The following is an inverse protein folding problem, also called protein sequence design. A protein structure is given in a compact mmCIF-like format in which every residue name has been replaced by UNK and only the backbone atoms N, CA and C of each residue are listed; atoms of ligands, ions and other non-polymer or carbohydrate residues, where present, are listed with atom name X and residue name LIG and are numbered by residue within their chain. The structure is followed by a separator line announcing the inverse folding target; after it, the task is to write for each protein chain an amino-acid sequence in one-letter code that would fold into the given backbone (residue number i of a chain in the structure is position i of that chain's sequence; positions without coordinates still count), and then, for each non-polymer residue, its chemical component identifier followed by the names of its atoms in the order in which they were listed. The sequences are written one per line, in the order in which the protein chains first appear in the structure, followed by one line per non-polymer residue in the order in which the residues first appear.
data_IF_678522877983
#
_entry.id   IF_678522877983
#
_cell.length_a   1.000
_cell.length_b   1.000
_cell.length_c   1.000
_cell.angle_alpha   90.00
_cell.angle_beta   90.00
_cell.angle_gamma   90.00
#
_symmetry.space_group_name_H-M   'P 1'
#
loop_
_entity.id
_entity.type
_entity.pdbx_description
1 polymer ?
#
# COMPACT_ATOMS: atom_id res chain seq x y z
N UNK A 1 22.10 39.41 -7.21
CA UNK A 1 21.61 38.47 -8.38
C UNK A 1 21.11 37.40 -7.52
N UNK A 2 22.53 36.72 -7.16
CA UNK A 2 22.26 35.44 -6.26
C UNK A 2 21.37 35.47 -5.12
N UNK A 3 20.83 36.01 -4.06
CA UNK A 3 20.35 36.55 -3.32
C UNK A 3 19.06 36.36 -3.57
N UNK A 4 18.18 36.89 -4.57
CA UNK A 4 16.85 37.07 -5.23
C UNK A 4 16.47 35.48 -6.09
N UNK A 5 17.66 35.24 -6.82
CA UNK A 5 17.38 34.00 -6.77
C UNK A 5 16.81 32.65 -6.07
N UNK A 6 18.21 32.55 -5.08
CA UNK A 6 18.05 31.91 -3.76
C UNK A 6 15.85 32.01 -3.36
N UNK A 7 15.83 33.11 -3.02
CA UNK A 7 14.35 33.63 -2.73
C UNK A 7 13.27 32.95 -3.56
N UNK A 8 13.40 33.24 -5.04
CA UNK A 8 12.69 32.89 -6.02
C UNK A 8 12.71 31.22 -5.97
N UNK A 9 13.73 30.25 -5.63
CA UNK A 9 13.37 29.05 -5.66
C UNK A 9 13.54 28.34 -4.41
N UNK A 10 13.01 29.42 -3.31
CA UNK A 10 12.42 29.10 -2.09
C UNK A 10 11.12 29.38 -2.07
N UNK A 11 10.47 30.09 -3.20
CA UNK A 11 8.73 30.50 -3.15
C UNK A 11 8.64 29.34 -3.83
N UNK A 12 8.95 28.75 -4.89
CA UNK A 12 8.73 28.21 -5.83
C UNK A 12 9.03 26.64 -5.28
N UNK A 13 9.68 26.18 -4.38
CA UNK A 13 10.20 25.32 -3.45
C UNK A 13 8.92 24.83 -2.61
N UNK A 14 8.11 26.06 -1.67
CA UNK A 14 7.11 26.11 -0.89
C UNK A 14 6.01 25.95 -2.02
N UNK A 15 5.54 26.79 -3.32
CA UNK A 15 4.26 26.00 -3.62
C UNK A 15 4.32 24.80 -4.33
N UNK A 16 5.56 23.96 -4.54
CA UNK A 16 5.82 22.65 -4.53
C UNK A 16 5.33 22.20 -3.64
N UNK A 17 5.93 22.28 -2.27
CA UNK A 17 5.94 21.57 -1.22
C UNK A 17 3.94 21.44 -0.36
N UNK A 18 3.23 23.06 -0.79
CA UNK A 18 1.82 22.94 -0.81
C UNK A 18 1.61 22.12 -2.09
N UNK A 19 1.57 22.44 -3.11
CA UNK A 19 0.95 21.42 -3.94
C UNK A 19 0.99 20.31 -3.64
N UNK A 20 2.51 19.31 -3.57
CA UNK A 20 2.32 17.88 -3.05
C UNK A 20 1.64 17.59 -1.70
N UNK A 21 2.11 18.79 -1.13
CA UNK A 21 0.63 18.37 0.41
C UNK A 21 -0.69 18.28 -0.11
N UNK A 22 -0.92 19.13 -1.03
CA UNK A 22 -2.12 19.29 -1.32
C UNK A 22 -2.69 18.21 -2.01
N UNK A 23 -1.95 17.95 -3.34
CA UNK A 23 -1.95 16.05 -4.24
C UNK A 23 -2.05 15.18 -3.12
N UNK A 24 -1.34 14.94 -2.03
CA UNK A 24 -1.80 14.25 -0.87
C UNK A 24 -2.89 14.65 -0.09
N UNK A 25 -3.66 14.16 -1.45
CA UNK A 25 -5.65 13.40 -0.37
C UNK A 25 -5.22 12.08 -0.88
N UNK A 26 -4.85 11.62 0.24
CA UNK A 26 -4.08 10.07 0.26
C UNK A 26 -5.30 9.79 1.27
N UNK A 27 -6.33 9.46 0.53
CA UNK A 27 -7.24 7.82 1.29
C UNK A 27 -6.11 6.19 1.27
N UNK A 28 -5.65 5.79 2.45
CA UNK A 28 -4.98 4.56 2.59
C UNK A 28 -6.32 3.80 2.46
N UNK A 29 -7.48 4.38 2.83
CA UNK A 29 -8.94 3.51 2.27
C UNK A 29 -9.56 3.59 1.03
N UNK A 30 -9.61 2.50 0.64
CA UNK A 30 -10.02 2.09 -1.19
C UNK A 30 -11.49 1.22 -0.77
N UNK A 31 -12.63 1.57 -1.78
CA UNK A 31 -13.92 1.22 -2.24
C UNK A 31 -14.33 0.60 -3.56
N UNK A 32 -13.96 -0.66 -3.67
CA UNK A 32 -13.33 -1.35 -4.74
C UNK A 32 -14.46 -2.63 -5.17
N UNK A 33 -14.45 -2.31 -6.22
CA UNK A 33 -15.39 -3.48 -6.89
C UNK A 33 -14.55 -4.14 -8.12
N UNK A 34 -15.37 -5.32 -8.63
CA UNK A 34 -14.33 -5.33 -9.63
C UNK A 34 -14.63 -4.79 -11.32
N UNK A 35 -15.18 -4.25 -11.30
CA UNK A 35 -15.00 -2.76 -12.49
C UNK A 35 -13.86 -1.56 -12.10
N UNK A 36 -13.56 -1.55 -11.05
CA UNK A 36 -12.50 -0.71 -10.98
C UNK A 36 -11.02 -1.37 -11.30
N UNK A 37 -11.27 -2.81 -11.96
CA UNK A 37 -9.91 -4.05 -11.60
C UNK A 37 -9.35 -3.21 -13.21
N UNK A 38 -8.23 -3.33 -13.12
CA UNK A 38 -7.21 -3.08 -14.68
C UNK A 38 -7.74 -4.11 -15.52
N UNK A 39 -7.46 -4.51 -17.14
CA UNK A 39 -8.20 -5.42 -17.38
C UNK A 39 -7.33 -6.73 -17.39
N UNK A 40 -6.14 -6.35 -16.99
CA UNK A 40 -5.33 -7.85 -16.53
C UNK A 40 -5.82 -8.24 -15.26
N UNK A 41 -6.02 -7.60 -14.50
CA UNK A 41 -6.62 -7.78 -12.99
C UNK A 41 -7.76 -8.42 -13.09
N UNK A 42 -8.58 -7.99 -14.33
CA UNK A 42 -10.27 -8.36 -14.34
C UNK A 42 -10.27 -9.78 -14.49
N UNK A 43 -8.92 -10.56 -15.84
CA UNK A 43 -8.97 -11.29 -16.17
C UNK A 43 -8.56 -12.26 -15.25
N UNK A 44 -7.03 -12.19 -14.55
CA UNK A 44 -6.98 -12.95 -13.23
C UNK A 44 -7.79 -13.35 -12.52
N UNK A 45 -8.80 -12.92 -12.39
CA UNK A 45 -10.32 -12.42 -11.24
C UNK A 45 -10.82 -13.76 -12.24
N UNK A 46 -11.17 -13.02 -13.22
CA UNK A 46 -12.62 -14.19 -14.07
C UNK A 46 -11.43 -16.04 -13.99
N UNK A 47 -10.29 -15.89 -14.36
CA UNK A 47 -9.82 -17.25 -14.62
C UNK A 47 -9.95 -17.53 -12.66
N UNK A 48 -9.66 -16.93 -11.40
CA UNK A 48 -9.13 -17.10 -10.69
C UNK A 48 -11.67 -17.90 -9.98
N UNK A 49 -12.01 -17.36 -10.54
CA UNK A 49 -13.61 -17.84 -10.63
C UNK A 49 -13.93 -19.39 -11.66
N UNK A 50 -13.56 -18.97 -12.51
CA UNK A 50 -13.85 -20.34 -13.51
C UNK A 50 -13.02 -21.14 -12.85
N UNK A 51 -12.24 -21.34 -12.23
CA UNK A 51 -11.01 -23.01 -11.52
C UNK A 51 -12.40 -23.01 -10.48
N UNK A 52 -13.10 -22.23 -9.36
CA UNK A 52 -13.54 -22.56 -8.67
C UNK A 52 -14.70 -23.24 -9.34
N UNK A 53 -15.58 -22.71 -10.00
CA UNK A 53 -16.63 -23.73 -10.47
C UNK A 53 -16.10 -24.85 -10.86
N UNK A 54 -14.73 -25.47 -11.30
CA UNK A 54 -14.50 -26.68 -11.01
C UNK A 54 -14.04 -27.79 -10.13
N UNK A 55 -14.24 -27.12 -8.66
CA UNK A 55 -14.73 -27.84 -7.70
C UNK A 55 -15.71 -28.09 -6.89
N UNK A 56 -15.93 -29.28 -6.35
CA UNK A 56 -17.34 -30.15 -5.84
C UNK A 56 -17.39 -29.84 -4.91
N UNK A 57 -18.01 -28.57 -4.55
CA UNK A 57 -18.44 -28.02 -3.63
C UNK A 57 -19.88 -29.35 -2.76
N UNK A 58 -19.44 -29.30 -1.45
CA UNK A 58 -20.91 -29.70 -1.04
C UNK A 58 -21.89 -28.72 -0.14
N UNK A 59 -21.58 -27.53 -0.27
CA UNK A 59 -22.17 -26.55 0.15
C UNK A 59 -22.36 -25.03 -0.60
N UNK A 60 -23.06 -24.45 -0.88
CA UNK A 60 -23.38 -23.03 -1.99
C UNK A 60 -22.44 -21.88 -0.78
N UNK A 61 -22.30 -22.15 0.27
CA UNK A 61 -21.72 -20.70 1.65
C UNK A 61 -20.42 -21.17 1.12
N UNK A 62 -19.90 -22.81 0.85
CA UNK A 62 -18.21 -22.71 0.49
C UNK A 62 -17.77 -22.10 -0.60
N UNK A 63 -18.52 -22.27 -1.46
CA UNK A 63 -18.47 -21.27 -3.19
C UNK A 63 -18.66 -20.12 -2.82
N UNK A 64 -19.40 -19.81 -1.82
CA UNK A 64 -19.38 -18.19 -1.78
C UNK A 64 -18.18 -17.62 -1.18
N UNK A 65 -18.30 -18.22 0.08
CA UNK A 65 -16.72 -18.01 0.79
C UNK A 65 -15.32 -18.03 -0.29
N UNK A 66 -15.14 -19.03 -1.31
CA UNK A 66 -13.88 -19.10 -2.22
C UNK A 66 -14.28 -17.61 -2.96
N UNK A 67 -15.45 -17.81 -4.04
CA UNK A 67 -15.64 -16.40 -4.74
C UNK A 67 -14.97 -15.20 -3.85
N UNK A 68 -15.36 -14.89 -2.62
CA UNK A 68 -15.37 -13.68 -1.65
C UNK A 68 -13.67 -13.37 -1.57
N UNK A 69 -13.35 -15.18 -1.03
CA UNK A 69 -11.23 -14.62 -0.59
C UNK A 69 -11.22 -14.39 -2.48
N UNK A 70 -11.53 -14.91 -3.93
CA UNK A 70 -10.97 -14.67 -4.72
C UNK A 70 -10.59 -13.02 -5.29
N UNK A 71 -12.24 -12.53 -4.76
CA UNK A 71 -12.51 -10.88 -4.13
C UNK A 71 -10.85 -10.37 -3.83
N UNK A 72 -11.35 -10.72 -3.05
CA UNK A 72 -10.66 -10.02 -1.38
C UNK A 72 -9.01 -9.92 -1.74
N UNK A 73 -8.52 -11.11 -2.34
CA UNK A 73 -6.95 -11.16 -2.83
C UNK A 73 -7.14 -10.46 -4.43
N UNK A 74 -8.02 -10.69 -4.71
CA UNK A 74 -7.28 -9.75 -6.37
C UNK A 74 -7.91 -8.47 -6.47
N UNK A 75 -8.71 -7.91 -5.57
CA UNK A 75 -8.48 -6.44 -5.02
C UNK A 75 -7.79 -5.47 -4.30
N UNK A 76 -6.85 -6.78 -3.41
CA UNK A 76 -5.81 -6.45 -2.44
C UNK A 76 -4.69 -5.81 -3.59
N UNK A 77 -4.21 -6.76 -3.98
CA UNK A 77 -3.13 -6.41 -5.79
C UNK A 77 -3.47 -5.32 -6.31
N UNK A 78 -4.70 -4.97 -7.03
CA UNK A 78 -5.15 -4.11 -7.64
C UNK A 78 -4.75 -2.72 -6.56
N UNK A 79 -5.34 -3.15 -5.24
CA UNK A 79 -4.97 -1.79 -4.37
C UNK A 79 -3.48 -1.24 -4.47
N UNK A 80 -2.22 -2.16 -4.70
CA UNK A 80 -1.39 -2.29 -4.64
C UNK A 80 -0.49 -1.41 -6.09
N UNK A 81 -1.02 -2.04 -7.03
CA UNK A 81 -1.43 -1.59 -8.38
C UNK A 81 -1.82 -0.13 -8.57
N UNK A 82 -3.00 0.47 -8.06
CA UNK A 82 -3.41 1.56 -7.67
C UNK A 82 -2.42 2.53 -7.52
N UNK A 83 -2.16 2.00 -6.27
CA UNK A 83 -1.35 3.19 -5.07
C UNK A 83 -0.21 3.77 -5.88
N UNK A 84 0.69 2.43 -6.84
CA UNK A 84 2.36 2.48 -7.34
C UNK A 84 1.72 3.37 -8.52
N UNK A 85 0.71 3.20 -8.79
CA UNK A 85 0.82 4.02 -10.44
C UNK A 85 0.48 5.64 -10.12
N UNK A 86 -0.29 5.96 -8.94
CA UNK A 86 -1.20 7.11 -8.53
C UNK A 86 -0.04 7.85 -7.92
N UNK A 87 0.99 7.53 -7.55
CA UNK A 87 2.10 8.07 -6.98
C UNK A 87 3.64 7.76 -8.28
N UNK A 88 3.43 7.58 -9.39
CA UNK A 88 4.20 7.49 -10.61
C UNK A 88 5.56 6.45 -10.66
N UNK A 89 5.39 5.46 -9.59
CA UNK A 89 6.13 4.26 -9.43
C UNK A 89 5.68 3.14 -10.53
N UNK A 90 6.97 2.65 -11.54
CA UNK A 90 6.94 1.45 -12.03
C UNK A 90 6.65 0.35 -11.24
N UNK A 91 5.16 -0.41 -11.99
CA UNK A 91 4.44 -1.57 -11.43
C UNK A 91 4.47 -2.52 -12.41
N UNK A 92 5.08 -3.98 -11.74
CA UNK A 92 5.19 -5.21 -12.99
C UNK A 92 4.33 -5.84 -12.19
N UNK A 93 3.05 -6.81 -12.94
CA UNK A 93 2.26 -7.85 -12.46
C UNK A 93 3.37 -8.90 -12.65
N UNK A 94 3.99 -10.10 -11.61
CA UNK A 94 4.34 -11.59 -12.25
C UNK A 94 2.90 -12.45 -12.56
N UNK A 95 1.49 -12.05 -12.03
CA UNK A 95 0.87 -12.81 -12.05
C UNK A 95 0.21 -13.04 -13.58
N UNK A 96 0.55 -11.68 -13.50
CA UNK A 96 0.54 -11.36 -15.48
C UNK A 96 1.00 -12.39 -16.43
N UNK A 97 2.20 -12.79 -16.32
CA UNK A 97 3.22 -13.83 -16.97
C UNK A 97 2.99 -15.06 -16.02
N UNK A 98 2.84 -15.54 -15.17
CA UNK A 98 2.30 -16.65 -14.63
C UNK A 98 1.28 -16.15 -13.52
N UNK A 99 0.65 -16.69 -13.64
CA UNK A 99 -0.67 -16.68 -12.35
C UNK A 99 -0.59 -17.59 -11.34
N UNK A 100 0.34 -18.40 -11.01
CA UNK A 100 1.06 -19.41 -10.39
C UNK A 100 2.44 -18.78 -9.55
N UNK A 101 3.08 -17.53 -9.91
CA UNK A 101 3.96 -16.43 -9.83
C UNK A 101 4.51 -16.97 -7.77
N UNK A 102 5.75 -17.14 -7.55
CA UNK A 102 5.78 -17.32 -6.11
C UNK A 102 5.80 -15.50 -5.78
N UNK A 103 5.96 -14.51 -6.31
CA UNK A 103 6.14 -13.06 -6.25
C UNK A 103 4.32 -12.66 -6.72
N UNK A 104 3.85 -11.54 -5.64
CA UNK A 104 2.55 -10.58 -6.48
C UNK A 104 2.77 -9.94 -7.27
N UNK A 105 3.97 -9.12 -6.92
CA UNK A 105 4.14 -7.80 -8.33
C UNK A 105 5.59 -7.36 -7.70
N UNK A 106 6.29 -6.29 -8.31
CA UNK A 106 7.08 -5.46 -8.23
C UNK A 106 7.22 -4.16 -8.23
N UNK A 107 7.75 -3.30 -7.58
CA UNK A 107 7.41 -1.56 -7.31
C UNK A 107 8.20 -1.04 -7.30
N UNK A 108 8.63 -0.01 -8.28
CA UNK A 108 9.92 0.51 -8.68
C UNK A 108 11.04 -0.26 -8.28
N UNK A 109 11.62 -1.40 -8.85
CA UNK A 109 12.23 -1.98 -9.10
C UNK A 109 12.51 -3.46 -7.37
N UNK A 110 11.37 -3.08 -6.57
CA UNK A 110 11.42 -3.83 -5.22
C UNK A 110 10.46 -5.07 -5.21
N UNK A 111 10.72 -6.36 -5.10
CA UNK A 111 9.90 -7.04 -5.12
C UNK A 111 9.04 -7.15 -3.82
N UNK A 112 7.75 -7.42 -4.13
CA UNK A 112 6.43 -7.06 -3.01
C UNK A 112 5.58 -8.33 -3.29
N UNK A 113 5.06 -9.13 -1.83
CA UNK A 113 4.41 -9.96 -1.50
C UNK A 113 3.16 -9.32 -0.87
N UNK A 114 1.68 -9.18 -1.44
CA UNK A 114 0.32 -8.50 -0.84
C UNK A 114 -0.20 -9.65 -0.17
N UNK A 115 0.04 -8.75 0.90
CA UNK A 115 -0.80 -9.75 2.16
C UNK A 115 -1.89 -9.58 2.49
N UNK A 116 -3.12 -9.49 2.43
CA UNK A 116 -4.65 -9.18 2.97
C UNK A 116 -4.93 -9.85 4.16
N UNK A 117 -5.49 -9.30 5.24
CA UNK A 117 -6.57 -10.04 6.25
C UNK A 117 -7.80 -9.51 5.53
N UNK A 118 -8.85 -10.72 5.66
CA UNK A 118 -9.91 -10.79 5.12
C UNK A 118 -11.40 -10.87 5.42
N UNK A 119 -12.10 -9.38 6.32
CA UNK A 119 -13.01 -9.09 6.99
C UNK A 119 -14.36 -9.88 6.45
N UNK A 120 -15.44 -10.52 7.35
CA UNK A 120 -16.77 -10.51 6.51
C UNK A 120 -17.45 -10.08 7.94
N UNK A 121 -18.08 -9.21 8.19
CA UNK A 121 -18.92 -8.65 9.33
C UNK A 121 -18.42 -8.62 10.26
N UNK A 122 -18.63 -9.26 11.32
CA UNK A 122 -17.71 -8.51 12.96
C UNK A 122 -16.65 -10.24 13.11
N UNK A 123 -16.35 -10.81 11.78
CA UNK A 123 -15.29 -11.98 12.12
C UNK A 123 -13.86 -10.99 11.42
N UNK A 124 -13.06 -11.04 12.89
CA UNK A 124 -11.70 -10.98 12.77
C UNK A 124 -10.85 -11.60 11.98
N UNK A 125 -10.03 -11.10 11.33
CA UNK A 125 -9.23 -12.47 10.55
C UNK A 125 -7.88 -12.60 11.11
N UNK A 126 -7.33 -14.06 11.05
CA UNK A 126 -5.69 -14.35 10.42
C UNK A 126 -5.14 -12.90 10.09
N UNK A 127 -4.08 -13.04 10.64
CA UNK A 127 -3.36 -11.97 10.92
C UNK A 127 -2.34 -12.11 9.41
N UNK A 128 -1.29 -10.95 9.09
CA UNK A 128 -0.41 -11.49 8.05
C UNK A 128 0.45 -12.09 8.58
N UNK A 129 0.55 -13.45 7.42
CA UNK A 129 1.08 -14.41 7.89
C UNK A 129 2.24 -14.86 6.44
N UNK A 130 3.49 -14.79 6.56
CA UNK A 130 4.41 -15.56 5.96
C UNK A 130 4.83 -16.82 5.28
N UNK A 131 4.59 -17.44 4.82
CA UNK A 131 5.10 -18.99 4.37
C UNK A 131 5.95 -19.21 5.14
N UNK A 132 6.14 -20.87 5.93
CA UNK A 132 6.96 -21.47 6.68
C UNK A 132 8.17 -21.39 6.30
N UNK A 133 9.15 -21.30 6.15
CA UNK A 133 10.60 -21.08 5.78
C UNK A 133 10.73 -20.56 4.45
N UNK A 134 10.62 -19.93 3.97
CA UNK A 134 11.14 -18.80 2.43
C UNK A 134 12.26 -17.63 3.72
N UNK A 135 13.05 -17.93 2.98
CA UNK A 135 14.51 -16.79 2.75
C UNK A 135 13.47 -15.71 1.55
N UNK A 136 12.93 -15.47 2.08
CA UNK A 136 12.76 -14.15 1.18
C UNK A 136 13.34 -12.72 1.23
N UNK A 137 14.55 -13.59 1.84
CA UNK A 137 15.56 -11.67 2.15
C UNK A 137 15.74 -11.02 1.23
N UNK A 138 15.03 -10.90 -0.22
CA UNK A 138 14.87 -9.75 -0.91
C UNK A 138 13.32 -9.29 -1.35
N UNK A 139 12.18 -9.89 -0.34
CA UNK A 139 11.27 -9.34 -0.77
C UNK A 139 10.31 -8.85 0.06
N UNK A 140 9.74 -7.41 0.42
CA UNK A 140 8.74 -6.66 1.02
C UNK A 140 7.61 -7.47 1.27
N UNK A 141 6.45 -7.14 1.96
CA UNK A 141 5.86 -7.79 2.73
C UNK A 141 4.43 -6.25 2.60
N UNK A 142 3.45 -6.26 1.56
CA UNK A 142 2.74 -4.77 1.91
C UNK A 142 1.28 -5.61 2.28
N UNK A 143 0.78 -5.00 3.37
CA UNK A 143 -0.07 -5.81 4.37
C UNK A 143 -1.51 -4.77 4.21
N UNK A 144 -2.88 -5.24 4.05
CA UNK A 144 -3.72 -4.68 3.86
C UNK A 144 -4.58 -5.73 4.02
N UNK A 145 -5.61 -5.01 4.54
CA UNK A 145 -6.76 -5.17 5.41
C UNK A 145 -8.04 -4.84 4.53
N UNK A 146 -8.93 -6.05 4.39
CA UNK A 146 -9.73 -6.44 3.06
C UNK A 146 -11.03 -6.79 4.04
N UNK A 147 -12.07 -6.01 3.41
CA UNK A 147 -13.24 -6.25 4.60
C UNK A 147 -14.65 -6.28 3.48
N UNK A 148 -15.51 -7.11 3.58
CA UNK A 148 -17.16 -6.77 3.35
C UNK A 148 -18.09 -6.60 4.17
N UNK A 149 -19.36 -5.67 4.16
CA UNK A 149 -20.44 -6.14 5.19
C UNK A 149 -20.75 -7.61 4.68
N UNK A 150 -21.66 -7.96 5.95
CA UNK A 150 -22.50 -9.71 5.74
C UNK A 150 -23.83 -9.37 5.00
N UNK A 151 -24.31 -8.18 4.18
CA UNK A 151 -25.21 -7.78 3.21
C UNK A 151 -24.44 -8.04 2.44
N UNK A 152 -23.21 -7.73 1.58
CA UNK A 152 -22.65 -8.04 0.67
C UNK A 152 -22.37 -9.56 0.17
N UNK A 153 -22.88 -10.65 1.30
CA UNK A 153 -22.20 -11.67 1.03
C UNK A 153 -23.47 -12.34 0.21
N UNK A 154 -24.55 -11.74 0.01
CA UNK A 154 -26.12 -12.59 -0.78
C UNK A 154 -25.94 -12.14 -2.14
N UNK A 155 -24.60 -11.67 -2.90
CA UNK A 155 -24.05 -11.54 -4.44
C UNK A 155 -24.97 -10.95 -4.92
N UNK A 156 -25.19 -9.49 -4.79
CA UNK A 156 -25.61 -8.85 -5.77
C UNK A 156 -24.68 -8.05 -6.43
N UNK A 157 -25.01 -7.96 -7.72
CA UNK A 157 -24.12 -6.49 -8.54
C UNK A 157 -23.46 -5.08 -8.12
N UNK A 158 -23.70 -5.82 -6.82
CA UNK A 158 -22.53 -4.01 -6.54
C UNK A 158 -22.10 -4.29 -5.55
N UNK A 159 -20.98 -5.45 -5.90
CA UNK A 159 -20.40 -6.13 -5.15
C UNK A 159 -18.78 -5.62 -4.29
N UNK A 160 -19.42 -4.38 -3.93
CA UNK A 160 -18.21 -2.94 -2.63
C UNK A 160 -17.53 -4.50 -2.19
N UNK A 161 -16.33 -3.91 -1.80
CA UNK A 161 -15.32 -4.47 -0.28
C UNK A 161 -13.79 -3.38 -0.31
N UNK A 162 -14.17 -3.32 1.06
CA UNK A 162 -13.48 -1.78 1.36
C UNK A 162 -12.26 -2.52 1.70
N UNK A 163 -11.20 -2.03 1.60
CA UNK A 163 -9.38 -1.94 2.03
C UNK A 163 -8.52 -0.82 2.22
N UNK A 164 -7.82 -1.40 3.30
CA UNK A 164 -6.72 -0.13 3.74
C UNK A 164 -5.48 -0.71 3.82
N UNK A 165 -4.44 0.18 3.19
CA UNK A 165 -3.51 -0.30 3.49
C UNK A 165 -2.94 0.12 5.04
N UNK A 166 -2.30 -0.79 5.57
CA UNK A 166 -1.64 -0.68 6.92
C UNK A 166 -0.21 -0.26 6.59
N UNK A 167 0.94 -0.51 5.61
CA UNK A 167 2.11 -0.20 5.14
C UNK A 167 2.55 -1.42 4.87
N UNK A 168 4.13 -1.26 4.50
CA UNK A 168 5.14 -2.24 4.22
C UNK A 168 6.23 -2.89 5.13
N UNK A 169 6.38 -4.43 5.37
CA UNK A 169 7.17 -4.89 6.39
C UNK A 169 8.55 -5.42 5.67
N UNK A 170 9.66 -5.01 5.56
CA UNK A 170 10.90 -4.83 4.98
C UNK A 170 11.54 -5.91 6.06
N UNK A 171 11.91 -7.37 6.05
CA UNK A 171 12.43 -8.13 6.76
C UNK A 171 13.94 -7.60 7.13
N UNK A 172 14.72 -7.36 6.02
CA UNK A 172 15.92 -6.50 5.64
C UNK A 172 16.18 -5.35 6.86
N UNK A 173 15.58 -4.41 7.11
CA UNK A 173 15.39 -3.73 7.65
C UNK A 173 15.77 -4.13 9.16
N UNK A 174 15.16 -5.37 9.18
CA UNK A 174 15.13 -6.00 11.30
C UNK A 174 16.02 -7.03 11.44
N UNK A 175 16.93 -7.22 10.12
CA UNK A 175 17.58 -8.01 9.84
C UNK A 175 18.95 -8.34 11.17
N UNK A 176 18.62 -7.29 11.73
CA UNK A 176 20.13 -7.33 12.46
C UNK A 176 19.96 -6.58 13.89
N UNK A 177 18.07 -6.53 14.52
CA UNK A 177 17.84 -6.33 16.27
C UNK A 177 17.73 -7.40 16.77
N UNK A 178 18.85 -7.78 17.41
CA UNK A 178 18.94 -8.44 18.36
C UNK A 178 18.48 -8.41 19.56
N UNK A 179 17.69 -7.90 19.64
CA UNK A 179 16.40 -7.46 20.72
C UNK A 179 15.54 -8.34 20.99
N UNK A 180 15.60 -9.93 22.20
CA UNK A 180 14.82 -10.64 22.63
C UNK A 180 13.31 -10.06 23.05
N UNK A 181 12.22 -9.90 22.46
CA UNK A 181 11.31 -9.00 22.61
C UNK A 181 10.30 -9.96 23.62
N UNK A 182 10.66 -9.67 24.57
CA UNK A 182 9.85 -10.23 25.73
C UNK A 182 8.40 -10.24 25.53
N UNK A 183 7.83 -9.43 25.50
CA UNK A 183 6.27 -9.42 25.20
C UNK A 183 5.62 -9.61 23.87
N UNK A 184 6.52 -9.80 22.89
CA UNK A 184 6.10 -9.85 21.69
C UNK A 184 7.14 -10.80 20.96
N UNK A 185 6.26 -11.96 21.01
CA UNK A 185 7.08 -13.36 20.92
C UNK A 185 6.71 -12.84 19.64
N UNK A 186 8.05 -13.17 18.27
CA UNK A 186 7.91 -12.71 16.77
C UNK A 186 7.89 -14.18 16.96
N UNK A 187 6.48 -14.71 16.01
CA UNK A 187 6.40 -15.97 15.77
C UNK A 187 6.83 -16.03 13.85
N UNK A 188 8.13 -16.63 13.87
CA UNK A 188 8.46 -16.10 12.61
C UNK A 188 7.60 -16.27 11.32
N UNK A 189 6.40 -16.73 11.87
CA UNK A 189 5.37 -16.14 10.72
C UNK A 189 4.52 -15.50 10.56
N UNK A 190 4.13 -15.22 11.67
CA UNK A 190 3.57 -13.75 11.86
C UNK A 190 3.50 -12.32 12.11
N UNK A 191 3.67 -11.27 11.12
CA UNK A 191 4.03 -10.02 10.82
C UNK A 191 3.51 -9.12 11.81
N UNK A 192 3.67 -8.88 12.89
CA UNK A 192 3.41 -7.74 13.64
C UNK A 192 3.25 -6.33 12.76
N UNK A 193 1.95 -5.68 12.74
CA UNK A 193 1.71 -4.38 11.69
C UNK A 193 2.62 -3.48 12.91
N UNK A 194 3.07 -3.23 13.83
CA UNK A 194 3.68 -2.37 14.66
C UNK A 194 5.22 -2.17 13.69
N UNK A 195 5.19 -3.22 13.06
CA UNK A 195 6.36 -3.05 11.87
C UNK A 195 6.22 -2.62 10.80
N UNK A 196 5.12 -2.31 10.28
CA UNK A 196 4.95 -1.42 9.45
C UNK A 196 5.44 0.14 8.99
N UNK A 197 6.02 0.55 8.02
CA UNK A 197 6.37 1.78 7.37
C UNK A 197 5.41 2.24 6.38
N UNK A 198 4.97 3.31 6.41
CA UNK A 198 4.03 4.09 5.37
C UNK A 198 5.13 3.77 3.86
N UNK A 199 3.79 3.51 2.99
CA UNK A 199 4.56 3.27 1.71
C UNK A 199 5.13 4.42 0.79
N UNK A 200 4.71 5.61 1.33
CA UNK A 200 5.27 7.23 1.24
C UNK A 200 6.59 7.32 2.06
N UNK A 201 7.03 6.58 3.13
CA UNK A 201 8.36 6.82 3.52
C UNK A 201 9.23 5.67 2.72
N UNK A 202 8.87 4.57 2.98
CA UNK A 202 9.55 3.49 1.98
C UNK A 202 10.24 3.88 0.80
N UNK A 203 9.02 4.21 -0.38
CA UNK A 203 9.54 4.26 -1.66
C UNK A 203 10.08 5.86 -1.72
N UNK A 204 10.33 6.37 -0.47
CA UNK A 204 11.01 7.98 -0.80
C UNK A 204 10.00 8.69 -1.78
N UNK A 205 8.73 8.63 -1.81
CA UNK A 205 7.81 9.48 -2.77
C UNK A 205 8.01 10.81 -2.41
N UNK A 206 8.11 11.27 -0.83
CA UNK A 206 8.34 12.80 -0.39
C UNK A 206 9.93 13.39 -0.95
N UNK A 207 9.43 14.40 -1.85
CA UNK A 207 10.96 15.30 -2.10
C UNK A 207 11.68 15.56 -1.23
N UNK A 208 12.96 15.03 -0.86
CA UNK A 208 14.03 15.37 0.03
C UNK A 208 14.62 17.30 0.48
N UNK A 209 13.18 17.72 0.82
CA UNK A 209 13.17 19.00 0.99
C UNK A 209 14.03 19.53 2.13
N UNK A 210 14.71 18.30 3.73
CA UNK A 210 15.56 18.77 4.42
C UNK A 210 17.03 18.94 3.76
N UNK A 211 17.05 18.24 2.52
CA UNK A 211 18.31 18.54 1.85
C UNK A 211 18.58 19.99 1.52
N UNK A 212 17.48 20.03 0.96
CA UNK A 212 16.93 21.42 -0.16
C UNK A 212 17.47 22.69 0.93
N UNK A 213 16.41 23.15 1.78
CA UNK A 213 16.57 23.44 2.75
C UNK A 213 17.79 24.01 3.72
N UNK A 214 18.93 22.76 3.82
CA UNK A 214 20.04 22.85 4.31
C UNK A 214 21.01 23.72 3.93
N UNK A 215 20.54 24.00 2.59
CA UNK A 215 21.58 24.77 1.41
C UNK A 215 21.60 25.72 1.40
N UNK A 216 20.43 26.43 1.94
CA UNK A 216 20.13 28.33 2.14
C UNK A 216 20.88 28.77 3.26
N UNK A 217 21.23 30.20 3.07
CA UNK A 217 21.53 31.06 4.39
C UNK A 217 20.74 31.22 4.66
N UNK A 218 20.82 31.45 6.45
CA UNK A 218 20.33 31.60 7.30
C UNK A 218 19.70 32.80 7.66
N UNK A 219 20.25 34.31 6.71
CA UNK A 219 19.43 35.52 6.09
C UNK A 219 18.52 35.35 5.27
N UNK A 220 18.51 34.16 4.89
CA UNK A 220 17.31 34.18 3.78
C UNK A 220 16.13 33.53 4.66
N UNK A 221 16.72 32.86 4.96
CA UNK A 221 15.44 32.00 5.96
C UNK A 221 14.84 32.75 6.72
N UNK A 222 15.59 33.87 7.30
CA UNK A 222 14.82 34.86 8.21
C UNK A 222 14.40 35.86 7.54
N UNK A 223 14.28 35.87 6.64
CA UNK A 223 13.65 37.47 5.57
C UNK A 223 12.24 36.45 4.93
N UNK A 224 12.48 35.51 5.23
CA UNK A 224 11.21 34.33 4.78
C UNK A 224 10.48 34.16 5.96
N UNK A 225 10.68 34.20 7.00
CA UNK A 225 9.93 33.87 8.71
C UNK A 225 9.49 35.04 8.64
N UNK A 226 10.39 36.24 8.47
CA UNK A 226 9.73 37.94 8.51
C UNK A 226 8.62 38.09 8.02
N UNK A 227 8.74 37.90 6.40
CA UNK A 227 7.49 38.18 5.07
C UNK A 227 5.93 37.39 5.67
N UNK A 228 6.32 36.17 5.99
CA UNK A 228 4.93 35.24 6.24
C UNK A 228 4.52 35.73 7.49
N UNK A 229 5.29 36.02 8.78
CA UNK A 229 4.59 36.65 10.17
C UNK A 229 4.39 37.83 9.81
N UNK A 230 4.36 38.97 8.72
CA UNK A 230 3.89 39.87 8.52
C UNK A 230 2.72 39.97 7.57
N UNK A 231 2.48 38.56 7.11
CA UNK A 231 1.02 38.68 5.98
C UNK A 231 -0.10 38.45 7.36
N UNK A 232 -1.41 39.31 7.56
CA UNK A 232 -2.54 38.87 7.74
C UNK A 232 -2.99 37.19 7.82
N UNK A 233 -3.45 37.05 9.12
CA UNK A 233 -4.35 35.39 9.13
C UNK A 233 -5.39 35.92 8.09
N UNK A 234 -5.02 34.94 7.05
CA UNK A 234 -6.38 34.71 6.04
C UNK A 234 -7.05 33.38 6.71
#
# INVERSE_FOLDING_TARGET
NDKIDQIMSIEKLNDEIITYKNTIKESNDYRVSPDHFSESKRDQYHFRLSNLKKNNYKKLEDYNWDRYNARLYTAAEWVAENWALKNHLSYYDFNQVDQMSPQDCQINGIDVDVKTTLGVGCRKLKNYYSRKGTTYENEIILGITSWIYKTDFIGTSKDFSKHLIHGIFDPSLYRNINLELNYFPVSTKLINACYFQSLQSYFNIKPNFDTIISNYGNDVLNYLIKTKSSLPAV
#
